data_IF_390049256695
#
_entry.id   IF_390049256695
#
_cell.length_a   1.000
_cell.length_b   1.000
_cell.length_c   1.000
_cell.angle_alpha   90.00
_cell.angle_beta   90.00
_cell.angle_gamma   90.00
#
_symmetry.space_group_name_H-M   'P 1'
#
loop_
_entity.id
_entity.type
_entity.pdbx_description
1 polymer ?
#
# COMPACT_ATOMS: atom_id res chain seq x y z
N UNK A 1 -25.53 64.04 -40.97
CA UNK A 1 -24.99 62.39 -40.50
C UNK A 1 -24.54 61.90 -41.74
N UNK A 2 -22.85 61.35 -41.16
CA UNK A 2 -22.32 60.50 -41.60
C UNK A 2 -22.06 59.12 -40.63
N UNK A 3 -22.11 58.29 -41.85
CA UNK A 3 -22.20 56.52 -40.87
C UNK A 3 -20.57 56.69 -40.49
N UNK A 4 -20.92 56.04 -39.27
CA UNK A 4 -19.47 55.26 -38.45
C UNK A 4 -18.33 54.48 -39.07
N UNK A 5 -17.67 54.57 -39.63
CA UNK A 5 -16.57 53.83 -40.42
C UNK A 5 -16.40 53.02 -39.37
N UNK A 6 -16.64 51.64 -39.10
CA UNK A 6 -16.15 50.38 -38.36
C UNK A 6 -14.50 49.99 -38.73
N UNK A 7 -13.80 50.25 -37.33
CA UNK A 7 -12.61 49.70 -37.22
C UNK A 7 -12.65 48.37 -36.88
N UNK A 8 -12.69 47.05 -38.11
CA UNK A 8 -12.52 45.68 -38.14
C UNK A 8 -10.77 45.79 -36.94
N UNK A 9 -11.25 45.32 -35.93
CA UNK A 9 -9.82 45.06 -34.70
C UNK A 9 -9.84 43.77 -35.60
N UNK A 10 -8.72 42.80 -36.29
CA UNK A 10 -8.74 41.95 -36.71
C UNK A 10 -7.13 41.36 -35.63
N UNK A 11 -7.71 41.29 -34.41
CA UNK A 11 -6.84 41.02 -33.54
C UNK A 11 -6.50 39.42 -34.04
N UNK A 12 -5.05 39.66 -34.96
CA UNK A 12 -3.77 38.72 -35.22
C UNK A 12 -3.15 38.20 -33.84
N UNK A 13 -4.01 37.54 -33.58
CA UNK A 13 -3.28 36.09 -32.40
C UNK A 13 -2.70 35.64 -32.95
N UNK A 14 -1.43 36.25 -33.06
CA UNK A 14 0.04 35.56 -33.51
C UNK A 14 0.44 34.89 -32.35
N UNK A 15 0.82 33.69 -32.29
CA UNK A 15 1.36 33.44 -31.06
C UNK A 15 3.00 33.92 -30.52
N UNK A 16 2.77 34.38 -29.35
CA UNK A 16 4.10 35.10 -29.21
C UNK A 16 5.04 33.62 -29.18
N UNK A 17 6.37 34.05 -29.58
CA UNK A 17 7.22 33.24 -29.68
C UNK A 17 7.34 32.65 -28.34
N UNK A 18 7.37 31.68 -28.39
CA UNK A 18 8.20 30.86 -26.72
C UNK A 18 9.28 30.38 -27.22
N UNK A 19 10.62 30.82 -25.89
CA UNK A 19 11.56 29.94 -25.63
C UNK A 19 11.97 28.60 -25.88
N UNK A 20 12.18 27.59 -26.83
CA UNK A 20 12.42 26.35 -27.23
C UNK A 20 12.57 25.61 -26.00
N UNK A 21 13.39 25.99 -24.79
CA UNK A 21 13.26 25.49 -23.42
C UNK A 21 11.78 25.25 -23.02
N UNK A 22 11.54 26.55 -22.47
CA UNK A 22 9.74 26.41 -22.64
C UNK A 22 8.54 25.59 -23.39
N UNK A 23 8.76 25.48 -24.48
CA UNK A 23 8.18 25.02 -25.28
C UNK A 23 8.20 23.48 -25.24
N UNK A 24 9.73 23.18 -25.05
CA UNK A 24 10.28 21.16 -24.26
C UNK A 24 9.37 21.01 -23.17
N UNK A 25 9.72 21.66 -22.47
CA UNK A 25 8.79 21.64 -20.66
C UNK A 25 7.69 21.38 -20.94
N UNK A 26 6.97 22.43 -21.56
CA UNK A 26 5.37 22.88 -21.53
C UNK A 26 4.67 21.18 -22.37
N UNK A 27 5.39 20.60 -23.53
CA UNK A 27 5.21 19.53 -24.40
C UNK A 27 5.88 18.23 -23.59
N UNK A 28 6.53 18.08 -22.51
CA UNK A 28 6.55 17.16 -21.93
C UNK A 28 5.94 16.57 -20.41
N UNK A 29 4.81 18.25 -19.76
CA UNK A 29 4.06 17.99 -18.45
C UNK A 29 2.92 17.89 -19.63
N UNK A 30 2.44 18.32 -20.59
CA UNK A 30 1.32 18.02 -21.41
C UNK A 30 1.07 16.70 -21.24
N UNK A 31 2.50 15.98 -21.91
CA UNK A 31 2.38 14.13 -22.12
C UNK A 31 2.21 13.71 -20.94
N UNK A 32 2.68 14.09 -19.94
CA UNK A 32 2.54 13.49 -18.68
C UNK A 32 1.44 13.23 -17.76
N UNK A 33 0.55 14.32 -18.41
CA UNK A 33 -0.85 14.72 -18.02
C UNK A 33 -2.06 13.33 -18.63
N UNK A 34 -1.61 13.43 -20.07
CA UNK A 34 -2.00 12.50 -20.99
C UNK A 34 -1.87 11.02 -20.68
N UNK A 35 -0.70 10.41 -20.03
CA UNK A 35 -0.10 9.63 -19.17
C UNK A 35 -1.33 9.05 -17.87
N UNK A 36 -1.29 10.26 -17.30
CA UNK A 36 -1.88 9.92 -16.13
C UNK A 36 -3.44 10.16 -16.07
N UNK A 37 -3.71 10.56 -17.23
CA UNK A 37 -5.65 10.42 -17.83
C UNK A 37 -5.66 8.84 -17.86
N UNK A 38 -4.74 8.18 -18.86
CA UNK A 38 -4.58 7.11 -19.01
C UNK A 38 -4.47 5.60 -18.03
N UNK A 39 -3.19 5.96 -17.14
CA UNK A 39 -3.20 5.41 -15.61
C UNK A 39 -4.78 5.83 -15.20
N UNK A 40 -4.92 6.09 -15.14
CA UNK A 40 -6.38 6.88 -14.07
C UNK A 40 -7.74 5.78 -14.65
N UNK A 41 -7.55 5.83 -16.06
CA UNK A 41 -8.96 5.11 -16.96
C UNK A 41 -8.92 3.91 -16.81
N UNK A 42 -7.59 3.24 -16.81
CA UNK A 42 -6.71 1.99 -16.80
C UNK A 42 -7.41 1.03 -14.91
N UNK A 43 -6.94 2.48 -13.79
CA UNK A 43 -7.89 2.06 -12.37
C UNK A 43 -8.96 2.08 -12.53
N UNK A 44 -9.98 2.73 -13.11
CA UNK A 44 -11.38 2.45 -12.77
C UNK A 44 -11.71 0.94 -13.52
N UNK A 45 -11.33 0.56 -14.49
CA UNK A 45 -11.19 -0.72 -15.37
C UNK A 45 -11.17 -1.58 -14.54
N UNK A 46 -10.14 -1.63 -13.54
CA UNK A 46 -9.49 -2.54 -12.91
C UNK A 46 -10.68 -2.81 -11.65
N UNK A 47 -10.98 -1.53 -11.11
CA UNK A 47 -11.81 -1.59 -10.14
C UNK A 47 -12.62 -2.07 -10.63
N UNK A 48 -13.37 -1.91 -11.36
CA UNK A 48 -14.70 -2.85 -12.26
C UNK A 48 -14.73 -4.19 -12.18
N UNK A 49 -13.33 -4.72 -12.57
CA UNK A 49 -13.15 -6.08 -12.76
C UNK A 49 -13.26 -6.89 -11.37
N UNK A 50 -12.49 -6.08 -10.32
CA UNK A 50 -12.38 -6.20 -9.13
C UNK A 50 -13.57 -6.30 -8.22
N UNK A 51 -14.29 -5.18 -8.59
CA UNK A 51 -16.48 -5.28 -8.08
C UNK A 51 -16.78 -6.30 -8.62
N UNK A 52 -16.47 -6.97 -10.02
CA UNK A 52 -16.79 -8.32 -10.89
C UNK A 52 -17.13 -8.97 -9.86
N UNK A 53 -15.94 -9.74 -9.96
CA UNK A 53 -14.93 -10.79 -9.51
C UNK A 53 -15.70 -11.05 -7.97
N UNK A 54 -15.86 -10.16 -7.11
CA UNK A 54 -16.25 -9.99 -5.51
C UNK A 54 -17.80 -10.36 -6.13
N UNK A 55 -18.53 -9.97 -6.63
CA UNK A 55 -20.00 -10.82 -6.47
C UNK A 55 -19.85 -12.13 -7.31
N UNK A 56 -18.83 -12.27 -8.22
CA UNK A 56 -19.14 -13.89 -8.36
C UNK A 56 -18.57 -14.89 -7.34
N UNK A 57 -17.92 -14.30 -6.31
CA UNK A 57 -17.45 -15.09 -5.10
C UNK A 57 -18.44 -15.62 -4.48
N UNK A 58 -19.90 -14.11 -4.07
CA UNK A 58 -20.73 -14.38 -3.43
C UNK A 58 -21.91 -15.23 -3.70
N UNK A 59 -22.01 -15.14 -5.00
CA UNK A 59 -23.00 -16.38 -5.75
C UNK A 59 -22.29 -17.44 -5.73
N UNK A 60 -21.12 -17.87 -5.59
CA UNK A 60 -20.79 -19.15 -5.87
C UNK A 60 -20.71 -19.88 -4.07
N UNK A 61 -20.28 -18.97 -3.29
CA UNK A 61 -21.05 -19.69 -1.76
C UNK A 61 -22.03 -19.57 -1.28
N UNK A 62 -23.37 -19.41 -1.96
CA UNK A 62 -24.81 -19.43 -1.93
C UNK A 62 -25.21 -20.69 -2.30
N UNK A 63 -24.39 -21.29 -3.12
CA UNK A 63 -25.01 -22.34 -3.66
C UNK A 63 -24.80 -23.77 -2.97
N UNK A 64 -23.95 -23.84 -1.72
CA UNK A 64 -23.55 -25.12 -0.83
C UNK A 64 -24.57 -25.13 0.31
N UNK A 65 -25.73 -25.36 0.42
CA UNK A 65 -26.53 -25.61 0.74
C UNK A 65 -26.58 -27.12 0.95
N UNK A 66 -26.15 -28.03 1.77
CA UNK A 66 -26.28 -29.14 1.81
C UNK A 66 -26.77 -30.05 2.68
N UNK A 67 -28.24 -30.01 3.02
CA UNK A 67 -29.17 -31.33 3.45
C UNK A 67 -28.30 -31.88 4.00
N UNK A 68 -28.71 -31.91 5.33
CA UNK A 68 -28.41 -32.76 6.83
C UNK A 68 -29.38 -34.16 6.47
N UNK A 69 -28.74 -34.98 7.05
CA UNK A 69 -30.04 -36.15 7.38
C UNK A 69 -29.48 -37.08 8.40
N UNK A 70 -30.10 -36.33 9.70
CA UNK A 70 -29.99 -37.05 11.12
C UNK A 70 -29.44 -37.91 11.32
N UNK A 71 -28.63 -38.71 11.58
CA UNK A 71 -28.00 -40.14 11.76
C UNK A 71 -27.65 -40.34 13.60
N UNK A 72 -28.47 -40.96 14.07
CA UNK A 72 -28.67 -41.76 15.23
C UNK A 72 -27.21 -42.90 15.52
N UNK A 73 -26.96 -42.89 16.96
CA UNK A 73 -25.24 -43.39 17.31
C UNK A 73 -25.32 -44.79 17.28
N UNK A 74 -24.55 -45.38 16.60
CA UNK A 74 -24.18 -47.19 16.78
C UNK A 74 -22.80 -47.28 17.30
N UNK A 75 -22.85 -47.23 18.35
CA UNK A 75 -21.13 -48.13 18.46
C UNK A 75 -20.84 -48.66 17.91
N UNK A 76 -19.16 -49.32 17.20
CA UNK A 76 -18.83 -50.38 16.98
C UNK A 76 -17.07 -49.44 16.17
N UNK A 77 -16.27 -50.39 17.14
CA UNK A 77 -14.74 -50.27 17.24
C UNK A 77 -13.97 -50.24 15.85
N UNK A 78 -12.66 -49.69 16.26
CA UNK A 78 -11.98 -49.22 14.52
C UNK A 78 -10.88 -50.30 14.43
N UNK A 79 -11.27 -50.24 13.09
CA UNK A 79 -10.06 -51.09 12.25
C UNK A 79 -8.78 -50.31 11.08
N UNK A 80 -7.87 -50.24 11.80
CA UNK A 80 -6.72 -49.84 11.23
C UNK A 80 -6.48 -49.93 9.83
N UNK A 81 -6.69 -49.06 8.60
CA UNK A 81 -5.89 -49.30 7.32
C UNK A 81 -5.02 -47.98 7.27
N UNK A 82 -3.96 -48.33 6.97
CA UNK A 82 -2.74 -46.99 6.77
C UNK A 82 -2.83 -46.91 5.10
N UNK A 83 -3.80 -45.40 4.80
CA UNK A 83 -3.70 -45.18 3.92
C UNK A 83 -2.32 -44.30 3.85
N UNK A 84 -1.38 -44.87 2.61
CA UNK A 84 0.15 -43.95 2.67
C UNK A 84 -0.48 -42.45 2.34
N UNK A 85 -0.42 -41.78 3.38
CA UNK A 85 -0.11 -40.24 3.12
C UNK A 85 1.43 -40.25 2.13
N UNK A 86 1.74 -39.34 0.88
CA UNK A 86 2.12 -39.15 0.18
C UNK A 86 2.74 -38.08 1.23
N UNK A 87 4.09 -38.32 2.18
CA UNK A 87 5.17 -37.65 2.48
C UNK A 87 5.59 -36.73 1.44
N UNK A 88 5.16 -35.42 1.62
CA UNK A 88 5.43 -34.42 0.85
C UNK A 88 6.69 -34.19 1.90
N UNK A 89 7.97 -33.64 1.50
CA UNK A 89 9.24 -33.65 2.26
C UNK A 89 8.98 -32.76 3.10
N UNK A 90 8.66 -32.75 4.20
CA UNK A 90 8.46 -31.31 5.13
C UNK A 90 9.88 -30.62 4.83
N UNK A 91 10.16 -29.79 4.09
CA UNK A 91 10.94 -28.73 4.32
C UNK A 91 11.74 -29.30 5.56
N UNK A 92 12.99 -29.49 5.88
CA UNK A 92 13.58 -29.34 6.66
C UNK A 92 13.75 -28.55 7.88
N UNK A 93 14.18 -27.45 7.01
CA UNK A 93 14.28 -26.05 7.51
C UNK A 93 13.24 -25.20 7.88
N UNK A 94 11.55 -25.42 7.48
CA UNK A 94 10.65 -25.42 7.79
C UNK A 94 10.36 -25.39 9.22
N UNK A 95 11.29 -26.79 9.92
CA UNK A 95 10.73 -26.52 11.39
C UNK A 95 11.72 -25.63 12.15
N UNK A 96 13.00 -25.57 11.37
CA UNK A 96 13.52 -24.77 11.99
C UNK A 96 13.64 -23.21 11.86
N UNK A 97 13.42 -22.36 11.20
CA UNK A 97 12.79 -21.54 11.00
C UNK A 97 11.41 -21.08 11.98
N UNK A 98 10.58 -22.13 11.92
CA UNK A 98 9.64 -21.98 12.72
C UNK A 98 10.20 -21.57 14.45
N UNK A 99 11.53 -22.15 14.54
CA UNK A 99 12.13 -21.98 15.99
C UNK A 99 12.99 -20.89 16.30
N UNK A 100 12.85 -20.17 14.96
CA UNK A 100 13.57 -18.73 15.26
C UNK A 100 12.23 -17.59 15.59
N UNK A 101 12.96 -17.12 16.62
CA UNK A 101 11.75 -16.19 17.13
C UNK A 101 12.63 -14.35 17.23
N UNK A 102 11.89 -14.26 15.62
CA UNK A 102 11.79 -12.80 15.01
C UNK A 102 11.19 -11.78 16.12
N UNK A 103 11.99 -10.83 16.33
CA UNK A 103 11.14 -10.20 17.12
C UNK A 103 10.39 -8.37 16.54
N UNK A 104 9.21 -8.58 16.54
CA UNK A 104 8.42 -7.20 15.96
C UNK A 104 8.58 -6.33 16.66
N UNK A 105 8.89 -4.94 15.58
CA UNK A 105 9.02 -4.11 16.29
C UNK A 105 7.82 -3.26 17.14
N UNK A 106 7.72 -2.12 17.47
CA UNK A 106 6.49 -1.66 18.14
C UNK A 106 6.72 0.08 17.45
N UNK A 107 4.90 0.29 17.34
CA UNK A 107 5.11 2.03 16.80
C UNK A 107 4.39 2.71 17.81
N UNK A 108 4.82 4.00 18.33
CA UNK A 108 4.60 4.62 19.16
C UNK A 108 3.76 5.64 18.72
N UNK A 109 3.54 6.17 17.04
CA UNK A 109 2.86 7.00 16.38
C UNK A 109 3.76 8.34 16.57
N UNK A 110 5.17 8.58 16.38
CA UNK A 110 6.04 9.53 16.07
C UNK A 110 5.76 9.96 14.86
N UNK A 111 5.72 11.61 14.72
CA UNK A 111 5.33 12.44 13.27
C UNK A 111 6.98 12.27 12.43
N UNK A 112 8.14 11.65 12.83
CA UNK A 112 9.45 11.20 11.69
C UNK A 112 8.79 10.11 11.19
N UNK A 113 8.89 10.54 9.97
CA UNK A 113 8.18 9.09 8.50
C UNK A 113 9.11 8.06 8.61
N UNK A 114 10.61 8.42 8.80
CA UNK A 114 11.57 7.92 8.72
C UNK A 114 11.60 6.58 9.80
N UNK A 115 11.05 7.34 10.94
CA UNK A 115 10.87 5.98 11.83
C UNK A 115 9.41 5.00 11.32
N UNK A 116 8.22 5.38 10.90
CA UNK A 116 7.36 4.55 10.50
C UNK A 116 7.69 3.90 9.33
N UNK A 117 8.68 4.33 8.49
CA UNK A 117 9.41 3.32 7.31
C UNK A 117 9.75 2.25 7.75
N UNK A 118 10.92 2.52 8.85
CA UNK A 118 11.66 1.22 9.38
C UNK A 118 11.01 0.59 10.08
N UNK A 119 9.55 1.43 10.89
CA UNK A 119 8.74 -0.17 11.49
C UNK A 119 7.98 -1.07 10.36
N UNK A 120 8.12 0.21 9.64
CA UNK A 120 6.98 -0.65 8.36
C UNK A 120 8.00 -2.03 7.65
N UNK A 121 9.09 -1.66 7.20
CA UNK A 121 10.26 -2.53 7.34
C UNK A 121 10.41 -3.75 7.98
N UNK A 122 10.78 -3.80 8.86
CA UNK A 122 10.58 -4.35 10.38
C UNK A 122 9.41 -5.15 10.01
N UNK A 123 8.29 -4.82 10.26
CA UNK A 123 6.99 -5.47 10.09
C UNK A 123 7.06 -6.16 8.67
N UNK A 124 7.34 -5.91 7.57
CA UNK A 124 7.41 -6.89 6.23
C UNK A 124 8.48 -7.93 6.61
N UNK A 125 9.65 -7.16 7.08
CA UNK A 125 10.52 -8.53 7.80
C UNK A 125 9.92 -9.47 8.40
N UNK A 126 9.28 -9.53 9.28
CA UNK A 126 8.47 -9.66 10.12
C UNK A 126 7.84 -10.97 9.97
N UNK A 127 6.83 -10.63 8.28
CA UNK A 127 5.54 -11.35 7.87
C UNK A 127 6.62 -12.12 7.17
N UNK A 128 7.71 -12.08 6.26
CA UNK A 128 8.72 -12.81 5.72
C UNK A 128 8.87 -14.08 6.30
N UNK A 129 9.01 -13.97 7.89
CA UNK A 129 9.25 -15.33 8.88
C UNK A 129 8.35 -16.09 9.09
N UNK A 130 7.15 -15.58 9.18
CA UNK A 130 5.65 -16.10 9.10
C UNK A 130 4.82 -16.09 8.42
N UNK A 131 4.29 -17.46 7.09
CA UNK A 131 3.19 -17.06 6.70
C UNK A 131 1.85 -16.99 7.45
N UNK A 132 1.45 -15.97 7.22
CA UNK A 132 0.04 -15.51 8.16
C UNK A 132 -0.86 -14.70 6.95
N UNK A 133 -2.00 -14.73 7.03
CA UNK A 133 -3.02 -14.41 5.97
C UNK A 133 -3.29 -13.30 6.24
N UNK A 134 -3.48 -12.27 5.25
CA UNK A 134 -3.65 -10.59 5.39
C UNK A 134 -4.57 -9.94 6.66
N UNK A 135 -5.74 -10.66 7.25
CA UNK A 135 -6.00 -10.02 8.38
C UNK A 135 -5.30 -10.67 9.28
N UNK A 136 -4.71 -11.67 9.63
CA UNK A 136 -3.54 -11.52 10.55
C UNK A 136 -2.88 -11.02 10.85
N UNK A 137 -2.03 -10.53 9.43
CA UNK A 137 -0.99 -9.62 9.19
C UNK A 137 -1.92 -7.87 10.65
N UNK A 138 -2.79 -7.66 9.32
CA UNK A 138 -3.63 -6.34 9.77
C UNK A 138 -3.80 -6.74 11.24
N UNK A 139 -4.15 -7.48 11.64
CA UNK A 139 -4.20 -8.27 13.31
C UNK A 139 -3.31 -7.44 14.24
N UNK A 140 -2.01 -8.36 13.54
CA UNK A 140 -0.80 -8.14 13.91
C UNK A 140 -0.17 -6.75 14.17
N UNK A 141 -0.29 -6.21 12.79
CA UNK A 141 0.03 -4.57 12.54
C UNK A 141 -0.48 -3.59 14.35
N UNK A 142 -1.54 -4.12 14.31
CA UNK A 142 -2.56 -3.27 15.00
C UNK A 142 -2.31 -3.76 16.49
N UNK A 143 -1.68 -4.46 16.86
CA UNK A 143 -1.16 -5.24 18.10
C UNK A 143 0.08 -4.16 18.68
N UNK A 144 0.64 -4.50 17.24
CA UNK A 144 2.29 -3.68 17.32
C UNK A 144 2.23 -1.91 17.47
N UNK A 145 0.81 -1.53 17.13
CA UNK A 145 1.13 0.05 17.43
C UNK A 145 0.36 0.20 18.98
N UNK A 146 1.70 1.17 19.89
CA UNK A 146 1.17 1.78 20.78
C UNK A 146 0.97 3.52 20.84
N UNK A 147 0.35 3.66 22.02
CA UNK A 147 0.27 5.60 22.10
C UNK A 147 -0.84 6.01 20.84
N UNK A 148 0.06 7.07 20.27
CA UNK A 148 -1.02 8.00 18.91
C UNK A 148 -1.15 6.67 17.92
N UNK A 149 -0.55 6.13 17.92
CA UNK A 149 -0.74 5.28 16.51
C UNK A 149 -2.16 4.39 16.41
N UNK A 150 -1.75 3.73 17.90
CA UNK A 150 -3.07 3.15 17.97
C UNK A 150 -4.17 3.91 18.64
N UNK A 151 -4.34 4.71 19.13
CA UNK A 151 -5.19 5.44 19.33
C UNK A 151 -5.90 6.16 17.74
N UNK A 152 -4.97 6.45 16.88
CA UNK A 152 -5.37 7.21 15.57
C UNK A 152 -6.00 5.56 14.96
N UNK A 153 -5.43 4.53 14.88
CA UNK A 153 -6.24 3.40 14.03
C UNK A 153 -7.29 3.05 14.31
N UNK A 154 -7.86 3.15 16.11
CA UNK A 154 -9.27 2.91 16.29
C UNK A 154 -9.76 3.41 15.90
N UNK A 155 -9.12 5.33 16.27
CA UNK A 155 -10.52 6.26 15.39
C UNK A 155 -10.77 6.21 14.21
N UNK A 156 -10.18 5.88 13.06
CA UNK A 156 -10.23 5.33 12.21
C UNK A 156 -11.58 4.08 11.84
N UNK A 157 -10.87 3.38 12.73
CA UNK A 157 -11.60 1.85 12.28
C UNK A 157 -13.48 2.23 12.94
N UNK A 158 -13.43 3.14 14.28
CA UNK A 158 -14.44 3.69 14.87
C UNK A 158 -15.41 4.51 13.56
N UNK A 159 -14.49 5.54 12.69
CA UNK A 159 -15.22 5.94 11.82
C UNK A 159 -15.86 5.27 10.51
N UNK A 160 -15.17 4.42 10.34
CA UNK A 160 -15.76 3.26 9.50
C UNK A 160 -16.88 2.73 9.47
N UNK A 161 -17.00 2.03 10.94
CA UNK A 161 -17.83 1.39 11.16
C UNK A 161 -18.97 2.18 11.52
N UNK A 162 -19.00 3.41 12.23
CA UNK A 162 -20.41 4.33 12.14
C UNK A 162 -21.19 4.57 10.68
N UNK A 163 -19.52 4.80 9.62
CA UNK A 163 -20.23 5.06 8.32
C UNK A 163 -21.06 3.48 7.15
N UNK A 164 -20.62 2.41 8.00
CA UNK A 164 -21.15 1.47 7.46
C UNK A 164 -20.12 0.80 6.39
N UNK A 165 -18.94 0.79 6.54
CA UNK A 165 -17.74 0.91 5.23
C UNK A 165 -17.05 -0.74 6.12
N UNK A 166 -16.73 -1.37 5.33
CA UNK A 166 -15.78 -2.66 6.33
C UNK A 166 -14.77 -2.50 6.64
N UNK A 167 -14.39 -3.63 7.59
CA UNK A 167 -13.29 -3.32 8.53
C UNK A 167 -12.43 -3.72 7.38
N UNK A 168 -10.74 -2.83 8.25
CA UNK A 168 -9.33 -3.08 7.21
C UNK A 168 -9.22 -4.52 7.54
N UNK A 169 -9.29 -5.34 6.39
CA UNK A 169 -8.96 -6.65 6.28
C UNK A 169 -7.51 -6.93 5.37
N UNK A 170 -7.20 -6.01 5.02
CA UNK A 170 -5.87 -6.01 3.81
C UNK A 170 -4.62 -5.43 4.22
N UNK A 171 -3.45 -5.36 4.27
CA UNK A 171 -2.31 -5.05 5.05
C UNK A 171 -1.94 -3.77 3.71
N UNK A 172 -2.00 -4.12 2.34
CA UNK A 172 -1.65 -2.77 1.91
C UNK A 172 -2.78 -1.34 2.43
N UNK A 173 -4.21 -1.49 1.97
CA UNK A 173 -5.39 -0.84 3.04
C UNK A 173 -4.68 0.01 4.32
N UNK A 174 -4.26 -1.77 5.26
CA UNK A 174 -4.19 -0.62 6.89
C UNK A 174 -2.67 0.19 6.44
N UNK A 175 -1.85 -0.37 5.56
CA UNK A 175 -0.67 0.19 5.42
C UNK A 175 -0.34 2.19 4.89
N UNK A 176 -1.58 2.14 3.62
CA UNK A 176 -1.65 3.60 3.14
C UNK A 176 -2.53 3.98 4.00
N UNK A 177 -3.62 4.04 4.81
CA UNK A 177 -4.08 4.52 5.93
C UNK A 177 -2.83 5.22 6.75
N UNK A 178 -1.60 4.33 6.96
CA UNK A 178 -1.24 4.30 7.92
C UNK A 178 0.18 5.56 7.36
N UNK A 179 0.66 5.41 5.94
CA UNK A 179 1.67 6.84 5.54
C UNK A 179 0.87 7.68 5.08
N UNK A 180 -0.26 7.59 5.12
CA UNK A 180 -1.44 8.56 4.86
C UNK A 180 -1.02 9.99 6.13
N UNK A 181 -1.16 9.05 7.29
CA UNK A 181 -0.74 9.99 8.26
C UNK A 181 0.53 10.17 8.81
N UNK A 182 1.30 9.57 8.37
CA UNK A 182 2.65 9.29 9.18
C UNK A 182 4.08 9.81 8.15
N UNK A 183 3.65 9.65 7.02
CA UNK A 183 4.88 10.14 5.74
C UNK A 183 4.00 11.50 4.83
N UNK A 184 4.33 12.23 5.13
CA UNK A 184 4.29 13.51 4.15
C UNK A 184 4.71 13.43 2.64
N UNK A 185 3.58 13.40 1.92
CA UNK A 185 4.09 13.80 0.50
C UNK A 185 5.23 14.08 -0.29
N UNK A 186 5.73 15.34 0.77
CA UNK A 186 6.95 16.05 0.26
C UNK A 186 8.31 15.39 0.68
N UNK A 187 7.80 14.03 1.44
CA UNK A 187 9.23 13.44 2.25
C UNK A 187 10.36 12.83 1.27
N UNK A 188 9.95 12.01 0.30
CA UNK A 188 10.59 11.76 -0.44
C UNK A 188 11.94 12.99 -1.53
N UNK A 189 10.62 14.27 -1.79
CA UNK A 189 11.30 15.14 -2.49
C UNK A 189 12.26 16.21 -1.22
N UNK A 190 11.82 15.79 -0.51
CA UNK A 190 13.00 16.49 0.72
C UNK A 190 14.07 16.37 0.57
N UNK A 191 14.42 14.45 0.78
CA UNK A 191 15.78 13.20 0.94
C UNK A 191 16.20 13.67 -0.37
N UNK A 192 15.47 13.48 -1.45
CA UNK A 192 16.43 13.87 -2.81
C UNK A 192 16.79 15.14 -2.85
N UNK A 193 16.09 16.18 -2.53
CA UNK A 193 17.08 17.90 -2.36
C UNK A 193 18.22 17.57 -1.33
N UNK A 194 18.46 17.35 0.18
CA UNK A 194 19.28 16.83 0.52
C UNK A 194 20.11 16.15 0.38
N UNK A 195 20.49 14.43 -0.45
CA UNK A 195 21.08 13.75 -1.35
C UNK A 195 21.96 14.97 -2.65
N UNK A 196 20.94 15.44 -3.34
CA UNK A 196 21.42 16.41 -3.98
C UNK A 196 22.45 17.50 -3.78
N UNK A 197 22.00 17.82 -2.33
CA UNK A 197 22.68 19.14 -1.38
C UNK A 197 24.30 18.45 -0.74
N UNK A 198 24.26 17.13 -0.70
CA UNK A 198 25.46 16.40 0.24
C UNK A 198 26.49 16.65 0.05
N UNK A 199 27.34 17.02 0.11
CA UNK A 199 29.07 16.61 -0.10
C UNK A 199 29.30 16.57 1.48
N UNK A 200 30.48 16.10 1.47
CA UNK A 200 31.63 15.50 2.25
C UNK A 200 31.60 16.90 3.79
N UNK A 201 32.35 17.64 2.77
CA UNK A 201 32.93 19.08 3.45
C UNK A 201 33.74 18.79 4.93
N UNK A 202 33.45 18.92 5.81
CA UNK A 202 34.33 18.27 6.99
C UNK A 202 34.18 16.97 7.93
N UNK A 203 33.13 16.16 7.49
CA UNK A 203 32.46 14.92 7.69
C UNK A 203 33.49 14.00 7.89
N UNK A 204 33.54 12.96 8.03
CA UNK A 204 34.15 11.49 7.86
C UNK A 204 33.67 10.97 6.70
N UNK A 205 34.48 10.10 6.15
CA UNK A 205 33.79 9.26 4.91
C UNK A 205 33.26 8.77 5.26
N UNK A 206 33.04 7.94 6.57
CA UNK A 206 31.88 6.80 7.10
C UNK A 206 30.47 7.56 7.26
N UNK A 207 30.41 8.90 7.75
CA UNK A 207 29.53 9.69 8.00
C UNK A 207 28.83 10.06 6.87
N UNK A 208 29.73 10.61 6.08
CA UNK A 208 29.47 11.10 4.46
C UNK A 208 28.31 9.76 3.89
N UNK A 209 28.93 8.79 3.57
CA UNK A 209 28.70 6.95 2.97
C UNK A 209 27.14 7.06 3.67
N UNK A 210 26.96 7.08 5.24
CA UNK A 210 25.59 6.79 6.05
C UNK A 210 24.42 7.52 5.31
N UNK A 211 24.73 9.26 5.45
CA UNK A 211 23.91 9.94 5.20
C UNK A 211 23.50 10.16 3.44
N UNK A 212 23.95 9.76 2.76
CA UNK A 212 24.33 9.40 1.67
C UNK A 212 23.27 8.14 1.24
N UNK A 213 23.30 6.99 1.95
CA UNK A 213 22.73 6.02 1.99
C UNK A 213 20.69 5.87 2.26
N UNK A 214 20.92 7.17 3.62
CA UNK A 214 19.96 7.18 4.55
C UNK A 214 19.06 8.21 3.34
N UNK A 215 19.83 9.59 2.76
CA UNK A 215 18.80 9.96 1.99
C UNK A 215 18.27 9.20 0.36
N UNK A 216 18.68 8.29 -0.09
CA UNK A 216 18.77 7.47 -1.02
C UNK A 216 17.28 6.86 -0.72
N UNK A 217 17.00 6.46 0.11
CA UNK A 217 15.49 5.91 0.78
C UNK A 217 14.36 6.66 0.17
#
# INVERSE_FOLDING_TARGET
MPTRSGLEYTRSSSPIPMDPKLETILTTLMARIDCLDDIKIKLDEMSDRVARIEVERRTHTSEIEVDQPRREPTVRRPIHQPTGQAYEPRDPDENYLRSIKVEAPNFDGTLDPKAYIEWEDGMNHYFQWYIMSEQRKVMFDKMKLTLQARLFISNVQSLRQRRGLEPIEYLNEFKAIMREKYVPITYHDRLHDQWQRLTQGTRSVTEYIAKFDEFMM
#
